data_IF_430920519571
#
_entry.id   IF_430920519571
#
_cell.length_a   1.000
_cell.length_b   1.000
_cell.length_c   1.000
_cell.angle_alpha   90.00
_cell.angle_beta   90.00
_cell.angle_gamma   90.00
#
_symmetry.space_group_name_H-M   'P 1'
#
loop_
_entity.id
_entity.type
_entity.pdbx_description
1 polymer ?
#
# COMPACT_ATOMS: atom_id res chain seq x y z
N UNK A 1 46.83 31.41 -14.49
CA UNK A 1 47.29 30.06 -14.27
C UNK A 1 46.99 29.34 -13.32
N UNK A 2 47.72 30.23 -12.45
CA UNK A 2 47.94 29.38 -11.04
C UNK A 2 46.37 29.75 -10.39
N UNK A 3 45.76 30.57 -10.31
CA UNK A 3 44.20 30.53 -10.26
C UNK A 3 43.40 29.46 -10.48
N UNK A 4 43.43 29.25 -11.89
CA UNK A 4 42.59 28.23 -12.29
C UNK A 4 43.04 26.94 -12.27
N UNK A 5 44.22 26.58 -11.45
CA UNK A 5 44.58 24.72 -11.13
C UNK A 5 44.09 24.79 -9.18
N UNK A 6 43.90 26.31 -8.50
CA UNK A 6 43.61 26.29 -7.25
C UNK A 6 41.90 25.66 -7.36
N UNK A 7 41.12 26.62 -8.65
CA UNK A 7 39.49 26.25 -9.04
C UNK A 7 39.39 24.95 -9.11
N UNK A 8 40.12 24.63 -10.39
CA UNK A 8 39.96 23.09 -10.38
C UNK A 8 40.42 21.98 -9.48
N UNK A 9 41.19 22.06 -8.51
CA UNK A 9 40.95 21.55 -7.34
C UNK A 9 40.22 21.71 -5.96
N UNK A 10 39.71 22.98 -5.68
CA UNK A 10 38.87 23.24 -4.91
C UNK A 10 37.62 22.62 -5.33
N UNK A 11 36.95 22.30 -6.84
CA UNK A 11 36.02 22.01 -7.71
C UNK A 11 36.61 20.26 -7.82
N UNK A 12 37.28 19.58 -7.49
CA UNK A 12 37.27 18.28 -7.54
C UNK A 12 37.21 17.60 -6.26
N UNK A 13 37.92 18.37 -4.89
CA UNK A 13 37.35 18.30 -3.57
C UNK A 13 36.27 18.29 -3.05
N UNK A 14 35.48 19.50 -3.52
CA UNK A 14 33.75 19.76 -3.21
C UNK A 14 33.04 18.43 -3.90
N UNK A 15 33.25 18.05 -5.22
CA UNK A 15 32.59 16.27 -6.41
C UNK A 15 33.20 15.12 -5.21
N UNK A 16 34.51 15.05 -4.73
CA UNK A 16 34.99 13.94 -3.60
C UNK A 16 34.42 13.93 -2.65
N UNK A 17 33.83 15.40 -2.17
CA UNK A 17 33.08 15.33 -0.72
C UNK A 17 31.98 15.06 -0.99
N UNK A 18 30.80 15.50 -1.97
CA UNK A 18 29.42 15.09 -2.05
C UNK A 18 29.49 13.51 -2.51
N UNK A 19 30.24 13.09 -3.39
CA UNK A 19 30.33 11.71 -3.59
C UNK A 19 30.77 10.81 -2.62
N UNK A 20 31.52 11.18 -1.32
CA UNK A 20 31.50 10.45 -0.26
C UNK A 20 30.62 10.66 0.66
N UNK A 21 30.30 11.75 1.09
CA UNK A 21 28.90 11.67 1.34
C UNK A 21 27.78 11.13 0.99
N UNK A 22 27.17 11.21 -0.26
CA UNK A 22 26.52 10.49 -0.71
C UNK A 22 26.95 8.46 -0.57
N UNK A 23 28.20 8.14 -0.63
CA UNK A 23 28.69 7.47 -0.02
C UNK A 23 28.39 6.45 1.07
N UNK A 24 28.53 7.26 2.00
CA UNK A 24 28.33 7.51 3.60
C UNK A 24 27.32 7.34 3.75
N UNK A 25 25.89 7.71 3.30
CA UNK A 25 24.35 7.65 3.56
C UNK A 25 23.92 6.61 2.33
N UNK A 26 24.64 5.84 1.80
CA UNK A 26 24.00 4.65 0.73
C UNK A 26 24.70 3.66 2.27
N UNK A 27 25.60 3.51 3.10
CA UNK A 27 26.29 2.59 3.66
C UNK A 27 25.60 2.63 5.37
N UNK A 28 25.12 3.86 5.16
CA UNK A 28 24.01 4.26 6.99
C UNK A 28 22.61 3.28 6.29
N UNK A 29 22.17 3.80 5.11
CA UNK A 29 20.90 3.27 4.70
C UNK A 29 20.84 1.49 4.69
N UNK A 30 22.63 1.43 4.20
CA UNK A 30 22.76 -0.53 3.94
C UNK A 30 22.64 -0.81 5.31
N UNK A 31 23.17 -0.26 6.01
CA UNK A 31 23.43 -0.64 7.13
C UNK A 31 21.92 -0.82 8.57
N UNK A 32 20.69 -0.08 7.96
CA UNK A 32 19.75 0.52 8.83
C UNK A 32 18.51 -0.35 8.12
N UNK A 33 18.68 -1.04 6.93
CA UNK A 33 18.08 -1.83 6.28
C UNK A 33 17.14 -1.12 5.82
N UNK A 34 17.35 -0.26 5.01
CA UNK A 34 16.30 1.26 4.78
C UNK A 34 16.66 0.86 3.00
N UNK A 35 17.26 -0.12 2.36
CA UNK A 35 16.90 0.24 0.98
C UNK A 35 17.38 -1.36 0.51
N UNK A 36 16.74 -1.54 -0.66
CA UNK A 36 16.54 -2.91 -1.25
C UNK A 36 17.49 -2.40 -2.64
N UNK A 37 17.62 -3.84 -3.55
CA UNK A 37 17.66 -3.69 -5.34
C UNK A 37 15.75 -3.77 -5.56
N UNK A 38 15.34 -3.27 -6.39
CA UNK A 38 14.12 -4.32 -6.97
C UNK A 38 13.95 -4.50 -7.88
N UNK A 39 13.23 -5.19 -8.54
CA UNK A 39 12.80 -6.04 -9.40
C UNK A 39 14.03 -5.63 -10.82
N UNK A 40 13.70 -4.61 -11.26
CA UNK A 40 13.97 -3.51 -12.19
C UNK A 40 15.96 -3.57 -12.16
N UNK A 41 16.76 -4.21 -11.14
CA UNK A 41 17.80 -3.84 -10.85
C UNK A 41 18.05 -1.84 -9.96
N UNK A 42 17.02 -1.42 -9.96
CA UNK A 42 17.45 0.03 -9.33
C UNK A 42 17.54 -0.17 -7.83
N UNK A 43 18.41 0.85 -7.23
CA UNK A 43 18.17 1.05 -5.70
C UNK A 43 17.03 1.70 -5.57
N UNK A 44 16.27 1.32 -4.19
CA UNK A 44 15.41 1.84 -3.55
C UNK A 44 15.82 1.62 -2.41
N UNK A 45 15.28 3.06 -1.62
CA UNK A 45 15.20 3.53 -0.51
C UNK A 45 13.41 3.48 0.22
N UNK A 46 13.49 2.72 1.24
CA UNK A 46 11.97 2.78 1.67
C UNK A 46 12.25 3.63 2.93
N UNK A 47 11.49 4.22 2.91
CA UNK A 47 10.86 4.80 5.10
C UNK A 47 9.39 4.66 5.10
N UNK A 48 9.30 4.20 6.10
CA UNK A 48 8.01 3.69 7.34
C UNK A 48 7.46 4.84 7.99
N UNK A 49 6.37 5.02 8.24
CA UNK A 49 6.04 6.25 9.36
C UNK A 49 5.20 5.97 9.78
N UNK A 50 4.40 6.00 11.17
CA UNK A 50 3.01 6.14 11.79
C UNK A 50 3.14 7.33 12.38
N UNK A 51 2.06 8.07 11.88
CA UNK A 51 2.40 9.28 12.08
C UNK A 51 0.83 9.66 12.67
N UNK A 52 0.71 11.19 13.32
CA UNK A 52 -0.03 11.68 13.84
C UNK A 52 -0.46 13.11 13.38
N UNK A 53 -0.78 13.01 12.28
CA UNK A 53 -1.30 14.43 11.65
C UNK A 53 -2.28 15.37 12.76
N UNK A 54 -3.81 14.96 13.04
CA UNK A 54 -4.15 15.28 13.73
C UNK A 54 -4.51 14.61 14.87
N UNK A 55 -5.45 15.58 16.05
CA UNK A 55 -5.18 14.52 17.24
C UNK A 55 -6.40 13.64 16.99
N UNK A 56 -6.98 13.45 16.57
CA UNK A 56 -8.02 11.89 15.78
C UNK A 56 -8.17 10.99 14.59
N UNK A 57 -6.17 11.45 14.15
CA UNK A 57 -6.09 10.68 12.84
C UNK A 57 -5.00 9.99 13.29
N UNK A 58 -4.59 8.89 13.02
CA UNK A 58 -3.52 7.81 12.60
C UNK A 58 -3.32 7.95 11.16
N UNK A 59 -1.64 7.87 10.09
CA UNK A 59 -1.21 7.76 9.65
C UNK A 59 -0.67 6.72 9.12
N UNK A 60 -0.47 5.77 8.56
CA UNK A 60 0.60 5.04 8.24
C UNK A 60 1.09 5.46 6.82
N UNK A 61 2.43 5.50 6.88
CA UNK A 61 3.21 6.27 5.40
C UNK A 61 4.37 5.46 5.13
N UNK A 62 3.91 5.39 4.01
CA UNK A 62 5.51 4.06 2.88
C UNK A 62 5.44 5.12 2.39
N UNK A 63 6.91 5.28 2.49
CA UNK A 63 7.67 6.44 1.05
C UNK A 63 8.45 5.32 0.09
N UNK A 64 8.85 5.03 -0.93
CA UNK A 64 9.66 4.76 -1.61
C UNK A 64 10.37 5.55 -2.65
N UNK A 65 11.98 5.75 -2.35
CA UNK A 65 12.34 6.68 -3.52
C UNK A 65 13.40 5.44 -4.26
N UNK A 66 13.19 5.91 -5.77
CA UNK A 66 14.01 4.80 -6.85
C UNK A 66 14.77 5.93 -7.43
N UNK A 67 16.18 5.79 -7.73
CA UNK A 67 17.27 6.37 -8.02
C UNK A 67 16.75 6.47 -9.50
N UNK A 68 16.58 5.45 -10.59
CA UNK A 68 16.07 5.16 -11.57
C UNK A 68 15.16 4.27 -12.50
N UNK A 69 15.00 4.62 -13.92
CA UNK A 69 14.23 4.22 -14.41
C UNK A 69 13.00 5.31 -14.65
N UNK A 70 12.07 4.54 -15.59
CA UNK A 70 10.51 5.29 -15.77
C UNK A 70 10.15 5.68 -14.71
N UNK A 71 10.13 5.18 -13.16
CA UNK A 71 9.58 5.77 -12.04
C UNK A 71 10.66 6.11 -11.30
N UNK A 72 11.60 6.45 -11.78
CA UNK A 72 12.45 7.36 -11.04
C UNK A 72 12.05 8.64 -10.17
N UNK A 73 11.99 8.76 -8.78
CA UNK A 73 10.98 9.50 -7.82
C UNK A 73 10.88 9.07 -6.64
N UNK A 74 10.13 9.52 -6.26
CA UNK A 74 9.03 9.31 -4.85
C UNK A 74 7.55 8.50 -5.04
N UNK A 75 7.19 7.40 -4.69
CA UNK A 75 6.34 6.55 -4.94
C UNK A 75 5.90 6.76 -3.71
N UNK A 76 4.31 6.86 -3.38
CA UNK A 76 4.44 6.64 -1.60
C UNK A 76 3.00 5.93 -1.51
N UNK A 77 2.56 5.16 -0.45
CA UNK A 77 1.11 4.39 -0.17
C UNK A 77 0.99 5.22 1.61
N UNK A 78 -0.52 5.48 1.37
CA UNK A 78 -0.80 6.28 2.65
C UNK A 78 -1.84 5.79 2.84
N UNK A 79 -1.85 5.36 4.49
CA UNK A 79 -3.50 5.39 4.64
C UNK A 79 -3.93 6.07 6.44
N UNK A 80 -5.26 7.10 6.07
CA UNK A 80 -5.22 8.06 6.79
C UNK A 80 -6.75 7.00 7.80
N UNK A 81 -6.35 7.10 9.03
CA UNK A 81 -7.21 6.74 9.94
C UNK A 81 -7.85 7.53 10.69
N UNK A 82 -9.60 7.81 10.25
CA UNK A 82 -9.80 8.99 11.33
C UNK A 82 -10.68 9.04 12.00
N UNK A 83 -10.54 9.17 13.45
CA UNK A 83 -11.64 8.43 14.52
C UNK A 83 -12.36 9.35 14.75
N UNK A 84 -13.45 8.71 15.60
CA UNK A 84 -14.95 9.30 16.43
C UNK A 84 -14.41 10.78 17.02
N UNK A 85 -13.30 10.36 17.89
CA UNK A 85 -12.72 11.24 18.73
C UNK A 85 -10.79 11.02 19.18
N UNK A 86 -10.87 12.25 19.50
CA UNK A 86 -8.91 12.22 19.64
C UNK A 86 -8.72 11.16 20.41
N UNK A 87 -7.47 10.63 19.81
CA UNK A 87 -6.45 9.84 19.98
C UNK A 87 -5.84 10.54 21.65
N UNK A 88 -5.45 9.36 22.80
CA UNK A 88 -4.78 9.30 23.54
C UNK A 88 -3.63 10.06 23.36
N UNK A 89 -3.21 11.30 24.20
CA UNK A 89 -2.00 12.21 23.69
C UNK A 89 -0.65 11.17 24.12
N UNK A 90 -0.34 10.12 24.79
CA UNK A 90 0.91 9.22 25.03
C UNK A 90 0.64 8.42 23.72
N UNK A 91 1.37 8.19 22.83
CA UNK A 91 1.63 7.18 21.55
C UNK A 91 1.55 6.08 22.00
N UNK A 92 1.85 5.11 23.00
CA UNK A 92 2.24 3.75 23.51
C UNK A 92 0.11 3.65 23.93
N UNK A 93 -0.48 4.71 24.82
CA UNK A 93 -1.37 4.04 24.49
C UNK A 93 -2.81 4.38 23.47
N UNK A 94 -2.32 4.89 22.46
CA UNK A 94 -2.88 4.37 21.17
C UNK A 94 -3.19 3.10 20.78
N UNK A 95 -2.27 2.37 21.03
CA UNK A 95 -2.56 0.96 20.32
C UNK A 95 -3.29 0.63 21.52
N UNK A 96 -3.20 0.43 22.46
CA UNK A 96 -4.28 0.21 23.03
C UNK A 96 -5.76 0.40 23.24
N UNK A 97 -5.81 1.62 22.99
CA UNK A 97 -7.15 2.39 22.55
C UNK A 97 -7.68 1.79 21.36
N UNK A 98 -7.12 1.53 20.50
CA UNK A 98 -7.62 0.97 19.19
C UNK A 98 -7.38 -0.29 18.76
N UNK A 99 -6.90 -1.49 19.69
CA UNK A 99 -6.79 -2.67 19.87
C UNK A 99 -8.33 -3.33 19.51
N UNK A 100 -9.29 -2.83 20.13
CA UNK A 100 -10.38 -2.66 20.10
C UNK A 100 -11.51 -1.81 18.70
N UNK A 101 -10.96 -1.25 18.16
CA UNK A 101 -11.56 -0.51 17.52
C UNK A 101 -11.82 -1.40 15.97
N UNK A 102 -13.06 -0.75 16.04
CA UNK A 102 -13.79 -1.74 14.44
C UNK A 102 -13.04 -0.96 13.63
N UNK A 103 -12.04 -1.65 12.91
CA UNK A 103 -11.30 -1.93 11.49
C UNK A 103 -11.85 -2.48 10.18
N UNK A 104 -13.20 -2.96 10.34
CA UNK A 104 -13.73 -4.15 10.03
C UNK A 104 -15.07 -4.44 10.96
N UNK A 105 -16.10 -4.24 10.38
CA UNK A 105 -17.65 -4.85 10.46
C UNK A 105 -18.21 -5.17 11.19
N UNK A 106 -17.28 -5.59 12.73
CA UNK A 106 -18.00 -6.78 13.15
C UNK A 106 -16.65 -6.45 14.94
N UNK A 107 -17.80 -6.35 16.23
CA UNK A 107 -17.30 -6.55 17.01
C UNK A 107 -18.32 -6.98 18.17
N UNK A 108 -18.11 -8.18 18.55
CA UNK A 108 -18.81 -8.99 19.65
C UNK A 108 -19.23 -8.85 20.61
N UNK A 109 -18.48 -7.76 21.41
CA UNK A 109 -18.69 -7.15 22.64
C UNK A 109 -18.07 -5.60 22.76
N UNK A 110 -19.67 -5.40 23.64
CA UNK A 110 -19.57 -3.73 24.19
C UNK A 110 -19.33 -2.40 22.87
N UNK A 111 -19.38 -1.46 23.31
CA UNK A 111 -19.68 -0.32 22.55
C UNK A 111 -18.13 0.15 22.10
N UNK A 112 -17.93 0.02 20.87
CA UNK A 112 -16.19 0.64 21.06
C UNK A 112 -16.10 2.07 21.09
N UNK A 113 -15.09 2.32 22.15
CA UNK A 113 -14.55 3.70 22.62
C UNK A 113 -14.42 4.25 21.47
N UNK A 114 -13.36 3.93 20.68
CA UNK A 114 -13.04 4.40 19.54
C UNK A 114 -13.61 3.80 18.38
N UNK A 115 -14.07 4.39 16.86
CA UNK A 115 -14.29 3.89 16.16
C UNK A 115 -13.73 4.97 14.80
N UNK A 116 -13.70 4.12 13.48
CA UNK A 116 -13.59 5.04 12.48
C UNK A 116 -14.58 6.16 12.18
N UNK A 117 -14.16 6.37 11.63
CA UNK A 117 -15.39 8.12 10.55
C UNK A 117 -15.01 7.93 9.65
N UNK A 118 -13.82 7.71 8.96
CA UNK A 118 -12.78 7.97 7.65
C UNK A 118 -11.88 7.04 7.69
N UNK A 119 -11.32 6.73 6.71
CA UNK A 119 -10.56 6.09 5.75
C UNK A 119 -10.13 6.24 4.50
N UNK A 120 -9.25 7.13 4.49
CA UNK A 120 -8.71 7.29 3.18
C UNK A 120 -7.46 6.51 2.74
N UNK A 121 -7.56 5.81 1.80
CA UNK A 121 -6.33 4.80 1.05
C UNK A 121 -5.50 5.87 -0.76
N UNK A 122 -4.45 6.76 -0.37
CA UNK A 122 -3.84 6.38 -1.71
C UNK A 122 -2.40 6.55 -2.09
N UNK A 123 -2.30 5.68 -3.12
CA UNK A 123 -1.18 5.46 -3.56
C UNK A 123 -0.54 6.16 -4.73
N UNK A 124 0.65 6.45 -4.91
CA UNK A 124 0.89 7.78 -5.63
C UNK A 124 2.33 7.87 -6.39
N UNK A 125 3.14 7.74 -7.22
CA UNK A 125 3.75 7.66 -8.34
C UNK A 125 4.64 9.43 -8.40
N UNK A 126 5.64 9.48 -8.84
CA UNK A 126 6.66 10.59 -9.03
C UNK A 126 5.53 11.34 -10.42
N UNK A 127 4.91 10.79 -11.00
CA UNK A 127 4.26 11.50 -12.56
C UNK A 127 3.07 12.46 -11.98
N UNK A 128 2.76 11.99 -10.16
CA UNK A 128 1.30 12.46 -10.18
C UNK A 128 0.29 11.93 -10.75
N UNK A 129 0.55 10.40 -11.04
CA UNK A 129 -1.00 9.39 -11.03
C UNK A 129 -1.25 9.15 -9.58
N UNK A 130 -2.51 8.67 -9.48
CA UNK A 130 -2.89 8.00 -7.61
C UNK A 130 -4.22 7.03 -8.20
N UNK A 131 -3.70 6.00 -7.08
CA UNK A 131 -5.16 5.41 -6.91
C UNK A 131 -5.28 6.11 -5.29
N UNK A 132 -6.86 6.51 -5.62
CA UNK A 132 -7.52 6.72 -4.45
C UNK A 132 -8.31 5.87 -3.30
N UNK A 133 -8.71 5.22 -2.31
CA UNK A 133 -9.83 5.06 -2.00
C UNK A 133 -10.02 5.65 -0.92
N UNK A 134 -11.64 6.30 -0.45
CA UNK A 134 -11.74 7.17 0.52
C UNK A 134 -13.57 6.28 0.96
N UNK A 135 -13.72 5.85 2.51
CA UNK A 135 -14.19 5.07 3.07
C UNK A 135 -14.81 6.37 3.69
N UNK A 136 -16.06 6.19 4.12
CA UNK A 136 -17.04 7.12 5.08
C UNK A 136 -17.64 5.87 6.12
N UNK A 137 -17.34 6.06 7.17
CA UNK A 137 -17.89 5.39 8.18
C UNK A 137 -18.94 6.02 8.60
N UNK A 138 -20.56 4.85 8.87
CA UNK A 138 -21.30 6.13 10.30
C UNK A 138 -21.01 5.22 12.01
N UNK A 139 -21.79 5.84 12.46
CA UNK A 139 -21.80 5.36 14.23
C UNK A 139 -21.84 3.76 14.57
N UNK A 140 -21.47 2.89 14.84
CA UNK A 140 -21.28 1.30 15.29
C UNK A 140 -22.79 1.60 15.92
N UNK A 141 -23.50 0.09 15.49
CA UNK A 141 -24.96 -0.04 15.43
C UNK A 141 -24.66 -1.25 16.10
N UNK A 142 -25.63 -2.05 16.74
CA UNK A 142 -25.86 -3.21 17.53
C UNK A 142 -26.65 -3.93 16.77
N UNK A 143 -26.35 -4.89 15.84
CA UNK A 143 -27.20 -6.03 14.89
C UNK A 143 -27.46 -7.14 16.41
N UNK A 144 -28.79 -7.11 16.48
CA UNK A 144 -29.09 -8.57 16.99
C UNK A 144 -28.95 -9.74 16.31
N UNK A 145 -29.35 -9.73 15.30
CA UNK A 145 -29.36 -11.17 14.10
C UNK A 145 -27.69 -11.63 14.24
N UNK A 146 -27.12 -10.72 14.07
CA UNK A 146 -25.31 -11.64 13.96
C UNK A 146 -24.55 -11.35 15.25
N UNK A 147 -25.47 -10.36 16.11
CA UNK A 147 -25.01 -10.41 17.72
C UNK A 147 -23.60 -9.85 17.72
N UNK A 148 -23.83 -8.36 17.47
CA UNK A 148 -22.25 -7.72 16.50
C UNK A 148 -22.69 -6.21 16.56
N UNK A 149 -21.58 -5.53 16.47
CA UNK A 149 -21.72 -4.54 16.00
C UNK A 149 -21.70 -4.31 14.90
N UNK A 150 -22.10 -3.49 14.22
CA UNK A 150 -21.89 -2.89 12.70
C UNK A 150 -21.54 -1.16 12.16
N UNK A 151 -20.85 -1.57 11.15
CA UNK A 151 -20.75 -0.03 10.74
C UNK A 151 -21.32 -0.08 9.61
N UNK A 152 -22.35 0.63 9.13
CA UNK A 152 -22.37 0.91 7.56
C UNK A 152 -21.41 2.03 7.05
N UNK A 153 -21.15 1.94 6.02
CA UNK A 153 -19.95 2.48 4.90
C UNK A 153 -20.24 3.05 4.07
N UNK A 154 -19.86 4.33 3.09
CA UNK A 154 -19.88 4.75 1.71
C UNK A 154 -18.59 4.34 1.44
N UNK A 155 -17.89 4.25 0.12
CA UNK A 155 -17.20 4.14 -0.10
C UNK A 155 -17.26 4.52 -1.69
N UNK A 156 -15.55 5.09 -2.14
CA UNK A 156 -15.27 5.72 -3.77
C UNK A 156 -13.80 5.49 -4.10
N UNK A 157 -13.92 4.78 -5.13
CA UNK A 157 -13.00 4.44 -5.67
C UNK A 157 -12.18 5.35 -6.62
N UNK A 158 -11.15 5.87 -6.63
CA UNK A 158 -10.57 6.76 -7.66
C UNK A 158 -9.60 6.51 -8.26
N UNK A 159 -8.94 6.40 -9.37
CA UNK A 159 -8.11 6.65 -9.99
C UNK A 159 -7.88 8.17 -11.11
N UNK A 160 -6.44 8.65 -10.68
CA UNK A 160 -6.43 9.88 -10.64
C UNK A 160 -7.36 11.04 -10.56
N UNK A 161 -8.65 11.74 -11.02
CA UNK A 161 -9.03 12.37 -10.37
C UNK A 161 -11.09 11.91 -10.85
N UNK A 162 -10.77 10.51 -11.74
CA UNK A 162 -11.48 9.60 -11.98
C UNK A 162 -12.44 8.64 -10.82
N UNK A 163 -13.79 9.28 -10.90
CA UNK A 163 -14.47 7.64 -9.92
C UNK A 163 -14.71 6.67 -10.73
N UNK A 164 -14.28 5.56 -10.75
CA UNK A 164 -14.26 4.13 -10.82
C UNK A 164 -15.64 3.89 -10.30
N UNK A 165 -15.92 3.88 -9.69
CA UNK A 165 -17.28 3.10 -8.66
C UNK A 165 -17.28 3.74 -7.23
N UNK A 166 -18.51 3.60 -6.99
CA UNK A 166 -19.12 4.05 -5.46
C UNK A 166 -19.88 3.23 -5.18
N UNK A 167 -20.01 3.16 -3.49
CA UNK A 167 -21.16 1.91 -3.09
C UNK A 167 -21.74 3.13 -2.14
N UNK A 168 -22.83 3.25 -1.78
CA UNK A 168 -23.76 4.49 -0.85
C UNK A 168 -24.24 2.99 -0.02
N UNK A 169 -23.95 2.78 1.12
CA UNK A 169 -25.11 2.02 2.14
C UNK A 169 -26.23 2.07 1.83
N UNK A 170 -26.89 0.55 1.58
CA UNK A 170 -28.39 0.84 1.92
C UNK A 170 -28.54 -0.53 2.50
N UNK A 171 -29.31 -0.25 3.66
CA UNK A 171 -30.10 -1.41 4.42
C UNK A 171 -30.27 -3.32 3.69
N UNK A 172 -30.19 -3.19 2.41
CA UNK A 172 -30.32 -4.28 2.10
C UNK A 172 -29.24 -4.66 1.28
N UNK A 173 -27.56 -4.21 1.31
CA UNK A 173 -26.65 -4.73 0.90
C UNK A 173 -25.98 -5.98 1.25
N UNK A 174 -25.56 -6.78 0.52
CA UNK A 174 -25.10 -8.51 1.66
C UNK A 174 -24.07 -9.03 0.13
N UNK A 175 -23.10 -8.26 0.93
CA UNK A 175 -21.75 -8.83 0.32
C UNK A 175 -21.44 -10.37 0.50
N UNK A 176 -21.57 -11.12 -0.74
CA UNK A 176 -21.57 -12.36 -0.45
C UNK A 176 -20.06 -12.91 -1.30
N UNK A 177 -19.01 -12.79 -0.17
CA UNK A 177 -17.91 -13.82 -0.74
C UNK A 177 -17.73 -15.33 -1.06
N UNK A 178 -18.03 -15.73 -2.30
CA UNK A 178 -18.19 -17.09 -2.51
C UNK A 178 -16.60 -17.12 -3.26
N UNK A 179 -15.92 -18.09 -2.20
CA UNK A 179 -14.59 -18.74 -2.11
C UNK A 179 -14.40 -19.52 -3.14
N UNK A 180 -14.74 -20.03 -4.53
CA UNK A 180 -14.67 -20.87 -5.60
C UNK A 180 -13.59 -21.50 -5.68
N UNK A 181 -12.71 -22.27 -4.42
CA UNK A 181 -11.14 -22.57 -4.11
C UNK A 181 -11.13 -24.21 -4.97
N UNK A 182 -11.36 -24.35 -5.84
CA UNK A 182 -11.02 -26.06 -6.12
C UNK A 182 -9.47 -26.06 -6.91
N UNK A 183 -8.50 -26.46 -5.25
CA UNK A 183 -7.03 -26.46 -5.83
C UNK A 183 -6.33 -26.92 -7.45
N UNK A 184 -6.13 -25.48 -7.89
CA UNK A 184 -5.33 -25.56 -9.07
C UNK A 184 -5.48 -24.22 -9.86
N UNK A 185 -6.57 -23.63 -10.18
CA UNK A 185 -6.82 -22.67 -11.26
C UNK A 185 -7.29 -21.84 -10.71
N UNK A 186 -6.68 -20.02 -9.69
CA UNK A 186 -7.77 -19.46 -9.60
C UNK A 186 -8.09 -18.66 -10.64
N UNK A 187 -9.08 -18.63 -11.25
CA UNK A 187 -9.72 -17.41 -11.98
C UNK A 187 -10.94 -17.62 -11.09
N UNK A 188 -10.75 -16.85 -10.23
CA UNK A 188 -11.74 -16.43 -9.00
C UNK A 188 -12.44 -15.04 -9.69
N UNK A 189 -13.40 -15.67 -10.75
CA UNK A 189 -14.32 -14.45 -10.83
C UNK A 189 -15.17 -14.23 -9.96
N UNK A 190 -15.18 -12.97 -9.00
CA UNK A 190 -15.82 -12.55 -7.87
C UNK A 190 -17.08 -11.63 -8.73
N UNK A 191 -18.09 -12.45 -9.42
CA UNK A 191 -19.16 -11.73 -10.11
C UNK A 191 -20.12 -10.97 -9.05
N UNK A 192 -19.59 -9.72 -8.40
CA UNK A 192 -20.26 -9.01 -7.41
C UNK A 192 -21.92 -9.48 -8.24
N UNK A 193 -22.89 -10.11 -7.41
CA UNK A 193 -24.38 -9.60 -7.97
C UNK A 193 -24.67 -8.46 -8.28
N UNK A 194 -23.86 -7.82 -7.43
CA UNK A 194 -24.44 -6.45 -6.89
C UNK A 194 -24.28 -5.14 -8.35
N UNK A 195 -25.74 -4.65 -8.31
CA UNK A 195 -25.31 -3.74 -9.52
C UNK A 195 -24.58 -2.41 -8.96
N UNK A 196 -24.13 -2.44 -7.73
CA UNK A 196 -23.48 -1.17 -7.30
C UNK A 196 -22.09 -1.48 -7.69
N UNK A 197 -21.09 -2.54 -7.70
CA UNK A 197 -19.62 -2.82 -7.87
C UNK A 197 -19.39 -3.14 -9.68
N UNK A 198 -19.68 -2.22 -10.55
CA UNK A 198 -20.16 -2.39 -11.99
C UNK A 198 -18.10 -3.01 -12.17
N UNK A 199 -17.50 -4.02 -11.89
CA UNK A 199 -16.02 -4.18 -12.16
C UNK A 199 -16.11 -5.77 -11.90
N UNK A 200 -15.25 -6.36 -13.31
CA UNK A 200 -15.18 -7.90 -13.11
C UNK A 200 -13.43 -7.83 -12.15
N UNK A 201 -13.22 -8.56 -11.48
CA UNK A 201 -11.93 -9.22 -10.77
C UNK A 201 -11.41 -10.48 -11.13
N UNK A 202 -10.21 -10.43 -11.72
CA UNK A 202 -9.59 -12.10 -12.18
C UNK A 202 -7.79 -11.46 -11.64
N UNK A 203 -7.67 -12.97 -10.36
CA UNK A 203 -6.30 -13.26 -9.97
C UNK A 203 -5.68 -13.84 -10.96
N UNK A 204 -4.41 -13.96 -11.14
CA UNK A 204 -3.59 -14.87 -11.91
C UNK A 204 -2.13 -14.75 -11.34
N UNK A 205 -1.45 -15.80 -12.03
CA UNK A 205 0.22 -15.89 -11.76
C UNK A 205 0.38 -15.65 -13.04
N UNK A 206 1.40 -14.65 -13.23
CA UNK A 206 2.17 -14.62 -14.85
C UNK A 206 3.03 -15.35 -14.37
N UNK A 207 4.11 -15.56 -16.21
CA UNK A 207 5.01 -16.15 -16.14
C UNK A 207 6.50 -15.70 -15.75
N UNK A 208 6.31 -14.36 -15.27
CA UNK A 208 7.25 -13.87 -14.75
C UNK A 208 7.22 -13.96 -12.97
N UNK A 209 6.39 -14.63 -12.75
CA UNK A 209 6.10 -14.84 -11.14
C UNK A 209 5.42 -14.31 -10.04
N UNK A 210 4.57 -12.92 -11.30
CA UNK A 210 3.85 -12.18 -10.49
C UNK A 210 2.39 -12.50 -9.38
N UNK A 211 1.98 -12.18 -8.69
CA UNK A 211 0.46 -12.35 -8.60
C UNK A 211 -0.44 -11.06 -8.97
N UNK A 212 -0.94 -11.26 -10.01
CA UNK A 212 -1.20 -10.37 -10.84
C UNK A 212 -2.94 -10.48 -10.21
N UNK A 213 -3.77 -8.84 -9.74
CA UNK A 213 -5.03 -8.84 -9.95
C UNK A 213 -5.41 -8.08 -11.05
N UNK A 214 -6.08 -7.88 -12.07
CA UNK A 214 -7.07 -7.48 -12.73
C UNK A 214 -8.43 -6.89 -12.40
N UNK A 215 -8.51 -5.54 -12.38
CA UNK A 215 -9.69 -5.20 -12.21
C UNK A 215 -10.67 -4.92 -13.08
N UNK A 216 -10.95 -5.00 -13.99
CA UNK A 216 -11.87 -4.21 -15.12
C UNK A 216 -13.30 -3.47 -14.85
N UNK A 217 -13.59 -1.90 -15.38
CA UNK A 217 -14.69 -1.30 -14.74
C UNK A 217 -15.72 -1.51 -16.25
N UNK A 218 -16.76 -0.46 -15.42
CA UNK A 218 -17.54 -0.55 -16.40
C UNK A 218 -17.75 0.16 -17.91
N UNK A 219 -16.51 1.40 -17.63
CA UNK A 219 -16.23 2.15 -18.40
C UNK A 219 -15.33 1.65 -19.50
N UNK A 220 -15.12 0.05 -19.03
CA UNK A 220 -14.08 -0.77 -19.74
C UNK A 220 -12.49 0.15 -19.80
N UNK A 221 -12.27 0.36 -18.72
CA UNK A 221 -10.60 0.89 -18.46
C UNK A 221 -10.54 -0.55 -17.32
N UNK A 222 -8.99 -0.52 -16.92
CA UNK A 222 -8.86 -1.40 -15.78
C UNK A 222 -7.51 -0.83 -15.02
N UNK A 223 -7.70 -1.35 -14.26
CA UNK A 223 -6.53 -1.99 -13.19
C UNK A 223 -5.92 -3.15 -12.85
N UNK A 224 -4.74 -2.79 -13.03
CA UNK A 224 -3.76 -3.83 -13.28
C UNK A 224 -2.63 -3.95 -11.42
N UNK A 225 -3.13 -4.66 -10.95
CA UNK A 225 -1.83 -4.90 -9.10
C UNK A 225 -1.29 -6.08 -9.26
N UNK A 226 0.42 -6.25 -9.85
CA UNK A 226 1.04 -6.62 -10.16
C UNK A 226 1.81 -7.17 -8.48
N UNK A 227 1.99 -8.27 -8.29
CA UNK A 227 2.79 -7.88 -6.69
C UNK A 227 3.62 -9.09 -7.09
N UNK A 228 5.22 -9.05 -7.06
CA UNK A 228 6.22 -10.08 -6.58
C UNK A 228 7.05 -9.62 -5.30
N UNK A 229 7.20 -11.09 -4.97
CA UNK A 229 8.40 -11.38 -3.91
C UNK A 229 9.82 -11.15 -4.26
N UNK A 230 10.66 -10.04 -3.63
CA UNK A 230 11.88 -9.94 -4.34
C UNK A 230 12.70 -9.92 -3.06
N UNK A 231 14.33 -10.60 -3.16
CA UNK A 231 14.53 -10.81 -1.87
C UNK A 231 15.48 -9.06 -1.72
N UNK A 232 16.50 -8.85 -1.16
CA UNK A 232 17.08 -7.23 -0.85
C UNK A 232 18.07 -7.13 -2.40
N UNK A 233 18.30 -8.40 -2.81
CA UNK A 233 19.06 -7.45 -4.47
C UNK A 233 18.11 -7.68 -5.32
N UNK A 234 16.71 -7.49 -5.57
CA UNK A 234 16.12 -7.80 -6.81
C UNK A 234 15.40 -8.74 -7.43
N UNK A 235 16.23 -9.93 -6.62
CA UNK A 235 15.92 -11.67 -7.39
C UNK A 235 14.36 -11.95 -7.54
N UNK A 236 13.36 -11.73 -7.92
CA UNK A 236 12.01 -12.41 -8.11
C UNK A 236 12.05 -14.02 -7.54
N UNK A 237 11.41 -13.72 -6.30
CA UNK A 237 11.12 -15.44 -6.13
C UNK A 237 10.11 -15.70 -6.56
N UNK A 238 10.55 -17.28 -6.87
CA UNK A 238 9.03 -17.63 -8.01
C UNK A 238 8.00 -18.09 -6.53
N UNK A 239 6.37 -17.51 -7.35
CA UNK A 239 5.28 -18.28 -6.68
C UNK A 239 4.52 -19.19 -6.51
N UNK A 240 5.11 -20.16 -6.17
CA UNK A 240 3.84 -21.51 -7.01
C UNK A 240 2.80 -21.24 -5.60
N UNK A 241 1.37 -21.85 -6.21
CA UNK A 241 0.74 -21.64 -4.89
C UNK A 241 0.69 -23.00 -3.54
N UNK A 242 1.58 -23.91 -4.20
CA UNK A 242 1.82 -25.38 -2.95
C UNK A 242 3.50 -23.85 -2.21
N UNK A 243 4.13 -23.46 -2.54
CA UNK A 243 5.07 -22.81 -2.30
C UNK A 243 4.88 -21.23 -1.68
N UNK A 244 3.49 -20.59 -1.24
CA UNK A 244 3.19 -19.13 -1.09
C UNK A 244 3.42 -19.31 0.46
N UNK A 245 2.72 -20.06 1.19
CA UNK A 245 2.77 -19.81 2.72
C UNK A 245 4.54 -20.50 2.85
N UNK A 246 5.54 -20.81 2.39
CA UNK A 246 6.97 -21.05 2.72
C UNK A 246 7.96 -19.83 1.94
N UNK A 247 7.40 -19.00 0.94
CA UNK A 247 7.81 -17.90 0.33
C UNK A 247 7.30 -17.00 1.31
N UNK A 248 6.38 -16.77 1.84
CA UNK A 248 6.32 -16.00 2.72
C UNK A 248 6.82 -15.83 4.54
N UNK A 249 7.66 -17.35 4.34
CA UNK A 249 8.71 -17.09 5.65
C UNK A 249 9.67 -16.74 5.26
N UNK A 250 10.46 -16.89 4.11
CA UNK A 250 11.99 -16.24 3.89
C UNK A 250 12.15 -15.07 4.39
N UNK A 251 13.45 -15.63 5.21
CA UNK A 251 13.91 -14.00 5.96
C UNK A 251 14.12 -13.24 4.75
N UNK A 252 13.96 -11.95 5.08
CA UNK A 252 14.55 -10.30 3.87
C UNK A 252 13.91 -10.55 2.75
N UNK A 253 12.61 -10.82 2.55
CA UNK A 253 11.89 -10.71 1.68
C UNK A 253 10.52 -9.45 1.62
N UNK A 254 10.99 -9.07 0.51
CA UNK A 254 10.35 -7.81 0.13
C UNK A 254 9.50 -7.66 -0.67
N UNK A 255 8.27 -7.00 -0.81
CA UNK A 255 6.84 -6.85 -1.57
C UNK A 255 7.13 -5.72 -2.65
N UNK A 256 7.35 -5.90 -3.57
CA UNK A 256 7.63 -5.16 -4.98
C UNK A 256 5.94 -5.03 -5.49
N UNK A 257 5.09 -4.16 -5.68
CA UNK A 257 4.01 -3.47 -5.82
C UNK A 257 3.43 -2.72 -7.02
N UNK A 258 3.54 -3.60 -8.22
CA UNK A 258 3.36 -2.63 -9.49
C UNK A 258 2.43 -2.23 -10.38
N UNK A 259 1.22 -1.04 -10.34
CA UNK A 259 -0.07 -0.79 -10.84
C UNK A 259 0.33 -0.21 -12.17
N UNK A 260 -0.77 -0.58 -12.76
CA UNK A 260 -0.65 -0.46 -14.54
C UNK A 260 -2.33 0.25 -14.24
N UNK A 261 -2.50 1.12 -14.90
CA UNK A 261 -4.43 1.82 -15.18
C UNK A 261 -4.16 2.28 -16.55
N UNK A 262 -5.78 2.59 -17.28
CA UNK A 262 -5.43 3.08 -18.18
C UNK A 262 -5.17 4.54 -18.08
N UNK A 263 -5.45 4.69 -17.28
CA UNK A 263 -5.34 6.34 -16.94
C UNK A 263 -3.92 6.79 -17.03
N UNK A 264 -2.86 5.72 -16.62
CA UNK A 264 -1.72 6.18 -16.50
C UNK A 264 -0.94 5.88 -17.74
N UNK A 265 -1.66 5.52 -18.91
CA UNK A 265 -1.04 5.37 -20.28
C UNK A 265 -0.32 4.18 -19.74
N UNK A 266 1.18 4.76 -20.26
CA UNK A 266 2.43 4.09 -20.40
C UNK A 266 3.45 3.88 -18.69
N UNK A 267 3.08 4.43 -17.99
CA UNK A 267 3.48 5.00 -16.53
C UNK A 267 2.63 3.99 -15.70
N UNK A 268 4.10 3.47 -14.97
CA UNK A 268 3.04 2.78 -13.68
C UNK A 268 3.35 3.33 -11.99
N UNK A 269 2.56 3.09 -11.30
CA UNK A 269 3.09 2.94 -10.04
C UNK A 269 4.11 2.13 -8.86
N UNK A 270 5.17 2.29 -8.78
CA UNK A 270 5.64 0.90 -8.33
C UNK A 270 6.33 1.41 -6.89
N UNK A 271 5.96 0.34 -5.81
CA UNK A 271 6.63 0.43 -4.51
C UNK A 271 7.00 -0.56 -3.99
N UNK A 272 8.28 -0.56 -3.42
CA UNK A 272 8.72 -1.57 -2.79
C UNK A 272 8.67 -1.25 -0.76
N UNK A 273 7.95 -2.23 -0.70
CA UNK A 273 7.56 -2.64 0.68
C UNK A 273 8.29 -3.67 1.17
N UNK A 274 9.28 -3.03 2.31
CA UNK A 274 9.81 -4.02 3.37
C UNK A 274 9.59 -4.68 4.44
N UNK A 275 8.82 -5.75 4.40
CA UNK A 275 7.41 -5.83 5.70
C UNK A 275 8.18 -6.08 7.20
N UNK A 276 9.92 -6.50 7.25
CA UNK A 276 10.40 -6.91 8.23
C UNK A 276 10.63 -5.24 9.37
N UNK A 277 10.58 -4.07 8.44
CA UNK A 277 9.95 -2.73 8.90
C UNK A 277 8.71 -2.96 9.83
N UNK A 278 7.79 -3.25 9.44
CA UNK A 278 6.08 -3.67 10.01
C UNK A 278 6.87 -4.45 11.15
N UNK A 279 7.43 -5.24 11.38
CA UNK A 279 7.56 -6.76 12.49
C UNK A 279 7.98 -6.00 13.59
N UNK A 280 8.24 -4.81 13.72
CA UNK A 280 8.55 -3.70 15.13
C UNK A 280 7.92 -2.96 15.19
N UNK A 281 6.93 -2.85 14.05
CA UNK A 281 5.60 -1.41 14.63
C UNK A 281 4.48 -2.38 15.52
N UNK A 282 4.55 -3.49 15.56
CA UNK A 282 3.16 -4.58 15.87
C UNK A 282 3.14 -5.73 16.84
#
# INVERSE_FOLDING_TARGET
MKELRTDLADLKDRSNLEDKQDLLERISDIQLGKTAVDMHGFRVRTDNYVLRPLPNMLQLLNITKREGGPDAGISSFEINDTFNKNLPANYMDVKTAIKGSVNGITLKNGNPDYWLKIETAAIRNPHGDVILNEVGLSDPSWNSASSMFEQPFNETFKINTITKWSHDYSATFVETYTDNNPAGAVTTTVTASDPALPYTVTPSITSDNAFLIKTTFADNTFLETYRYYVNDSGVVQPLTLDKYAQTLRMPNLNWEIVYKATEFGTRTIDLLIIPEIFSHLF
#
